data_IF_424643007240
#
_entry.id   IF_424643007240
#
_cell.length_a   1.000
_cell.length_b   1.000
_cell.length_c   1.000
_cell.angle_alpha   90.00
_cell.angle_beta   90.00
_cell.angle_gamma   90.00
#
_symmetry.space_group_name_H-M   'P 1'
#
loop_
_entity.id
_entity.type
_entity.pdbx_description
1 polymer ?
#
# COMPACT_ATOMS: atom_id res chain seq x y z
N UNK A 1 20.55 -9.48 -1.41
CA UNK A 1 21.36 -10.41 -1.15
C UNK A 1 22.30 -10.55 -2.51
N UNK A 2 21.98 -10.72 -3.73
CA UNK A 2 22.61 -10.28 -5.01
C UNK A 2 23.79 -9.23 -4.84
N UNK A 3 23.01 -8.01 -4.83
CA UNK A 3 24.11 -6.63 -4.58
C UNK A 3 25.02 -7.17 -3.77
N UNK A 4 24.70 -7.53 -2.86
CA UNK A 4 26.33 -7.92 -1.46
C UNK A 4 27.18 -8.74 -2.42
N UNK A 5 26.38 -9.97 -3.12
CA UNK A 5 28.02 -11.02 -3.57
C UNK A 5 28.46 -10.71 -4.86
N UNK A 6 27.38 -9.57 -5.67
CA UNK A 6 28.28 -8.54 -6.63
C UNK A 6 29.23 -7.78 -5.96
N UNK A 7 29.47 -6.98 -5.34
CA UNK A 7 30.20 -5.93 -4.38
C UNK A 7 31.44 -6.89 -3.95
N UNK A 8 31.43 -8.60 -3.87
CA UNK A 8 32.16 -9.58 -2.72
C UNK A 8 33.48 -9.94 -4.10
N UNK A 9 32.30 -9.76 -6.08
CA UNK A 9 33.21 -10.53 -6.75
C UNK A 9 33.49 -9.36 -8.06
N UNK A 10 34.99 -9.28 -7.47
CA UNK A 10 35.92 -8.16 -7.94
C UNK A 10 35.68 -7.95 -9.62
N UNK A 11 35.37 -6.66 -10.06
CA UNK A 11 35.22 -6.19 -11.03
C UNK A 11 35.64 -6.89 -12.44
N UNK A 12 36.94 -7.54 -12.32
CA UNK A 12 37.51 -8.69 -13.48
C UNK A 12 36.12 -9.82 -13.77
N UNK A 13 35.82 -10.39 -12.82
CA UNK A 13 34.72 -11.70 -13.08
C UNK A 13 33.33 -10.94 -13.15
N UNK A 14 33.34 -9.91 -12.95
CA UNK A 14 31.56 -9.21 -13.23
C UNK A 14 31.56 -8.64 -14.64
N UNK A 15 33.49 -8.45 -15.14
CA UNK A 15 33.34 -8.45 -16.89
C UNK A 15 33.63 -9.49 -17.65
N UNK A 16 33.96 -10.66 -17.05
CA UNK A 16 33.51 -12.05 -18.15
C UNK A 16 32.04 -12.14 -17.73
N UNK A 17 31.77 -12.41 -16.97
CA UNK A 17 30.35 -12.78 -16.46
C UNK A 17 29.10 -11.84 -17.71
N UNK A 18 29.45 -10.56 -17.59
CA UNK A 18 28.40 -9.85 -18.21
C UNK A 18 28.86 -10.23 -20.03
N UNK A 19 30.21 -10.16 -19.87
CA UNK A 19 30.27 -10.61 -21.77
C UNK A 19 29.64 -11.30 -22.23
N UNK A 20 29.91 -13.00 -21.26
CA UNK A 20 29.11 -13.92 -21.55
C UNK A 20 27.62 -14.07 -21.95
N UNK A 21 26.80 -13.17 -20.73
CA UNK A 21 25.55 -13.01 -21.01
C UNK A 21 25.26 -12.55 -22.29
N UNK A 22 25.52 -11.46 -22.55
CA UNK A 22 25.76 -10.37 -23.84
C UNK A 22 25.71 -10.64 -24.87
N UNK A 23 26.89 -11.96 -24.87
CA UNK A 23 27.12 -12.67 -26.29
C UNK A 23 25.36 -13.82 -26.18
N UNK A 24 25.26 -14.35 -25.31
CA UNK A 24 23.61 -14.73 -25.77
C UNK A 24 22.51 -14.18 -26.62
N UNK A 25 22.83 -13.28 -25.95
CA UNK A 25 21.61 -12.19 -26.40
C UNK A 25 21.52 -11.75 -27.53
N UNK A 26 22.36 -12.19 -28.47
CA UNK A 26 22.54 -12.12 -30.07
C UNK A 26 21.99 -11.04 -30.62
N UNK A 27 22.49 -9.42 -30.21
CA UNK A 27 21.94 -8.13 -30.57
C UNK A 27 23.33 -7.34 -31.49
N UNK A 28 23.74 -6.45 -32.32
CA UNK A 28 24.34 -5.63 -32.70
C UNK A 28 25.12 -4.84 -31.57
N UNK A 29 24.37 -4.59 -30.55
CA UNK A 29 24.76 -3.79 -29.13
C UNK A 29 25.09 -4.12 -28.39
N UNK A 30 24.65 -5.41 -27.98
CA UNK A 30 24.96 -6.99 -27.26
C UNK A 30 26.40 -7.17 -27.56
N UNK A 31 26.29 -7.82 -28.93
CA UNK A 31 28.23 -8.26 -29.50
C UNK A 31 28.93 -7.02 -29.28
N UNK A 32 28.42 -5.60 -29.13
CA UNK A 32 29.51 -4.57 -29.13
C UNK A 32 29.61 -4.81 -27.35
N UNK A 33 28.77 -4.74 -26.62
CA UNK A 33 29.37 -4.52 -25.65
C UNK A 33 30.12 -5.57 -24.97
N UNK A 34 29.96 -7.06 -25.12
CA UNK A 34 30.26 -7.71 -25.30
C UNK A 34 31.94 -8.43 -25.35
N UNK A 35 32.14 -7.34 -26.73
CA UNK A 35 33.52 -7.61 -27.29
C UNK A 35 34.50 -6.39 -26.28
N UNK A 36 33.89 -5.12 -26.05
CA UNK A 36 34.89 -4.14 -25.57
C UNK A 36 34.82 -4.43 -23.73
N UNK A 37 33.86 -5.16 -23.12
CA UNK A 37 33.62 -6.09 -21.75
C UNK A 37 34.97 -6.89 -21.94
N UNK A 38 35.25 -7.65 -23.02
CA UNK A 38 36.24 -8.55 -22.87
C UNK A 38 38.04 -8.21 -23.54
N UNK A 39 37.23 -7.04 -23.83
CA UNK A 39 39.13 -6.35 -23.87
C UNK A 39 39.35 -5.42 -22.60
N UNK A 40 38.39 -5.45 -21.89
CA UNK A 40 38.72 -4.24 -20.57
C UNK A 40 39.29 -5.47 -20.12
N UNK A 41 38.89 -7.26 -19.83
CA UNK A 41 39.65 -8.48 -19.34
C UNK A 41 40.84 -8.56 -19.44
N UNK A 42 40.81 -8.46 -21.06
CA UNK A 42 42.44 -8.51 -21.14
C UNK A 42 43.42 -7.24 -20.71
N UNK A 43 42.83 -6.66 -20.90
CA UNK A 43 43.57 -5.23 -20.34
C UNK A 43 44.25 -5.36 -18.81
N UNK A 44 43.33 -6.00 -17.71
CA UNK A 44 43.13 -6.07 -17.05
C UNK A 44 44.48 -6.73 -16.43
N UNK A 45 44.07 -8.46 -17.38
CA UNK A 45 44.93 -9.60 -17.47
C UNK A 45 46.48 -9.18 -17.47
N UNK A 46 46.93 -8.51 -18.86
CA UNK A 46 48.03 -7.69 -19.28
C UNK A 46 48.51 -6.62 -18.29
N UNK A 47 48.12 -6.26 -17.01
CA UNK A 47 48.59 -5.39 -16.09
C UNK A 47 48.05 -4.15 -16.49
N UNK A 48 48.00 -3.77 -18.00
CA UNK A 48 47.42 -2.55 -18.42
C UNK A 48 46.84 -1.12 -17.63
N UNK A 49 45.59 -2.06 -17.13
CA UNK A 49 44.88 -1.52 -15.44
C UNK A 49 45.81 -2.01 -14.26
N UNK A 50 45.92 -1.17 -13.64
CA UNK A 50 47.01 -1.42 -12.72
C UNK A 50 45.99 -2.81 -11.73
N UNK A 51 46.22 -3.30 -10.72
CA UNK A 51 45.98 -3.99 -9.69
C UNK A 51 45.34 -2.77 -8.40
N UNK A 52 46.00 -1.61 -8.42
CA UNK A 52 45.64 -0.75 -7.46
C UNK A 52 44.34 -0.05 -7.89
N UNK A 53 44.49 0.20 -8.85
CA UNK A 53 43.22 0.71 -9.72
C UNK A 53 42.14 -0.47 -9.65
N UNK A 54 41.61 -1.10 -9.95
CA UNK A 54 40.58 -2.51 -9.77
C UNK A 54 40.54 -2.87 -8.28
N UNK A 55 41.67 -2.59 -7.37
CA UNK A 55 41.36 -2.55 -5.90
C UNK A 55 40.24 -1.55 -5.00
N UNK A 56 41.19 0.19 -5.47
CA UNK A 56 40.57 1.28 -5.55
C UNK A 56 39.12 1.45 -5.97
N UNK A 57 38.81 1.11 -7.22
CA UNK A 57 37.02 0.55 -8.00
C UNK A 57 36.66 0.24 -6.74
N UNK A 58 36.94 -1.39 -6.62
CA UNK A 58 36.34 -2.46 -5.88
C UNK A 58 35.81 -2.13 -4.22
N UNK A 59 36.61 -0.95 -3.66
CA UNK A 59 36.30 -0.14 -2.44
C UNK A 59 35.62 0.95 -2.27
N UNK A 60 35.71 1.36 -3.29
CA UNK A 60 34.64 2.84 -3.98
C UNK A 60 33.10 2.10 -4.77
N UNK A 61 32.94 0.84 -4.87
CA UNK A 61 31.61 -0.02 -4.89
C UNK A 61 30.93 -0.19 -3.50
N UNK A 62 32.17 -1.06 -2.88
CA UNK A 62 31.96 -1.01 -1.21
C UNK A 62 31.10 0.12 -0.86
N UNK A 63 31.57 1.14 -0.67
CA UNK A 63 31.56 2.17 0.75
C UNK A 63 30.14 3.00 -0.28
N UNK A 64 30.03 2.35 -2.11
CA UNK A 64 28.82 3.20 -2.72
C UNK A 64 27.69 2.18 -2.30
N UNK A 65 27.85 0.78 -2.06
CA UNK A 65 26.79 -0.16 -1.41
C UNK A 65 26.23 0.39 0.05
N UNK A 66 27.10 0.38 0.80
CA UNK A 66 27.08 0.74 2.39
C UNK A 66 25.97 1.53 2.22
N UNK A 67 26.61 2.58 1.67
CA UNK A 67 25.59 4.25 1.48
C UNK A 67 24.49 3.92 1.10
N UNK A 68 24.06 3.00 0.32
CA UNK A 68 23.06 2.49 -0.87
C UNK A 68 22.19 1.97 0.74
N UNK A 69 22.73 1.15 1.18
CA UNK A 69 21.80 0.00 2.17
C UNK A 69 21.82 1.28 3.48
N UNK A 70 22.09 2.09 4.11
CA UNK A 70 22.06 2.79 5.18
C UNK A 70 20.60 3.61 4.67
N UNK A 71 20.99 4.30 3.83
CA UNK A 71 19.67 4.95 2.96
C UNK A 71 18.36 4.04 2.85
N UNK A 72 18.47 2.80 2.14
CA UNK A 72 17.63 1.83 2.01
C UNK A 72 16.78 1.33 3.71
N UNK A 73 17.62 1.68 4.52
CA UNK A 73 17.13 1.44 5.88
C UNK A 73 16.47 2.52 6.78
N UNK A 74 16.91 3.77 6.12
CA UNK A 74 16.62 5.13 6.83
C UNK A 74 15.24 4.88 6.36
N UNK A 75 15.06 4.77 4.69
CA UNK A 75 13.39 5.27 3.97
C UNK A 75 12.51 3.77 4.58
N UNK A 76 13.41 2.36 4.91
CA UNK A 76 11.89 1.88 5.59
C UNK A 76 11.93 1.88 6.76
N UNK A 77 12.90 2.55 7.11
CA UNK A 77 12.49 2.83 9.05
C UNK A 77 11.55 4.10 8.99
N UNK A 78 11.40 5.02 8.46
CA UNK A 78 10.34 6.39 8.14
C UNK A 78 9.47 5.89 7.35
N UNK A 79 9.20 4.67 6.45
CA UNK A 79 7.93 4.05 6.25
C UNK A 79 7.56 3.55 7.28
N UNK A 80 8.05 2.82 7.98
CA UNK A 80 7.52 1.51 9.39
C UNK A 80 7.35 2.67 10.21
N UNK A 81 7.91 4.20 10.43
CA UNK A 81 7.06 4.88 11.84
C UNK A 81 5.87 5.62 11.05
N UNK A 82 6.01 5.96 9.87
CA UNK A 82 4.50 6.33 9.41
C UNK A 82 3.37 5.62 9.37
N UNK A 83 3.63 4.21 9.44
CA UNK A 83 2.84 3.37 9.14
C UNK A 83 2.21 2.88 10.34
N UNK A 84 2.93 2.98 11.56
CA UNK A 84 2.80 2.66 13.02
C UNK A 84 1.85 3.66 13.26
N UNK A 85 2.45 5.30 13.31
CA UNK A 85 1.50 6.60 13.58
C UNK A 85 0.28 6.60 12.72
N UNK A 86 0.07 6.16 11.24
CA UNK A 86 -1.07 5.81 10.78
C UNK A 86 -1.96 5.04 11.74
N UNK A 87 -1.48 3.95 12.16
CA UNK A 87 -2.71 2.35 12.93
C UNK A 87 -2.77 3.12 14.07
N UNK A 88 -2.18 3.80 14.70
CA UNK A 88 -2.14 4.13 15.92
C UNK A 88 -2.98 5.81 15.75
N UNK A 89 -3.28 5.85 14.69
CA UNK A 89 -3.77 7.35 14.44
C UNK A 89 -5.60 7.28 14.88
N UNK A 90 -5.70 7.43 16.25
CA UNK A 90 -6.71 7.50 16.90
C UNK A 90 -8.16 9.07 16.12
N UNK A 91 -8.06 8.74 15.28
CA UNK A 91 -8.76 9.93 14.40
C UNK A 91 -10.57 9.66 14.85
N UNK A 92 -10.93 10.87 15.73
CA UNK A 92 -12.06 11.04 16.11
C UNK A 92 -13.16 11.28 15.38
N UNK A 93 -12.91 11.55 14.28
CA UNK A 93 -13.61 11.71 12.91
C UNK A 93 -14.30 9.98 12.53
N UNK A 94 -13.21 9.12 12.46
CA UNK A 94 -13.47 7.83 12.01
C UNK A 94 -14.25 7.31 13.38
N UNK A 95 -14.27 7.77 13.97
CA UNK A 95 -14.82 7.00 15.27
C UNK A 95 -16.14 7.45 15.96
N UNK A 96 -16.31 8.58 15.33
CA UNK A 96 -17.60 9.36 15.27
C UNK A 96 -19.17 9.26 14.36
N UNK A 97 -17.93 8.93 13.22
CA UNK A 97 -18.91 8.79 12.01
C UNK A 97 -19.81 7.15 11.89
N UNK A 98 -19.36 6.23 12.42
CA UNK A 98 -20.65 5.62 12.99
C UNK A 98 -21.69 5.56 13.63
N UNK A 99 -21.54 6.22 14.77
CA UNK A 99 -22.54 6.20 15.68
C UNK A 99 -23.33 7.75 14.68
N UNK A 100 -23.31 8.78 14.28
CA UNK A 100 -23.85 9.96 13.85
C UNK A 100 -24.99 9.34 12.36
N UNK A 101 -23.99 8.32 11.74
CA UNK A 101 -25.03 8.00 11.00
C UNK A 101 -26.29 7.22 11.64
N UNK A 102 -26.23 6.07 12.81
CA UNK A 102 -27.19 5.90 13.57
C UNK A 102 -28.38 7.14 13.94
N UNK A 103 -27.73 7.59 14.52
CA UNK A 103 -28.37 9.21 15.29
C UNK A 103 -29.56 9.85 14.02
N UNK A 104 -28.92 9.91 13.20
CA UNK A 104 -29.44 10.31 11.88
C UNK A 104 -30.59 9.88 11.30
N UNK A 105 -30.07 7.83 11.53
CA UNK A 105 -31.25 7.52 11.30
C UNK A 105 -32.44 7.23 11.47
N UNK A 106 -32.04 7.36 12.97
CA UNK A 106 -33.01 7.05 14.22
C UNK A 106 -34.14 8.38 14.31
N UNK A 107 -33.59 9.50 14.21
CA UNK A 107 -34.04 10.67 13.76
C UNK A 107 -34.96 11.18 12.47
N UNK A 108 -34.80 11.04 11.66
CA UNK A 108 -34.98 10.24 10.37
C UNK A 108 -36.61 9.47 10.44
N UNK A 109 -36.13 8.39 10.62
CA UNK A 109 -37.39 7.59 11.27
C UNK A 109 -38.24 7.94 12.38
N UNK A 110 -38.03 8.61 13.03
CA UNK A 110 -39.01 9.34 13.97
C UNK A 110 -39.83 10.37 13.74
N UNK A 111 -38.94 11.14 13.03
CA UNK A 111 -39.57 12.28 11.97
C UNK A 111 -40.87 11.73 11.02
N UNK A 112 -40.24 10.41 10.02
CA UNK A 112 -41.38 9.69 9.35
C UNK A 112 -42.46 9.37 10.02
N UNK A 113 -42.61 8.56 10.81
CA UNK A 113 -43.32 7.86 11.57
C UNK A 113 -43.90 8.92 12.02
N UNK A 114 -44.06 9.99 12.82
CA UNK A 114 -44.53 10.94 13.33
C UNK A 114 -45.42 11.64 12.25
N UNK A 115 -45.05 11.91 10.92
CA UNK A 115 -45.42 12.37 9.96
C UNK A 115 -46.66 11.62 9.75
N UNK A 116 -46.32 9.95 9.29
CA UNK A 116 -47.68 8.90 9.17
C UNK A 116 -48.53 9.13 10.53
N UNK A 117 -48.19 9.39 11.58
CA UNK A 117 -49.29 9.42 12.52
C UNK A 117 -50.22 10.34 12.97
N UNK A 118 -49.38 11.84 12.67
CA UNK A 118 -50.17 12.73 11.79
C UNK A 118 -51.47 12.37 10.76
N UNK A 119 -50.78 12.03 10.07
CA UNK A 119 -51.96 12.01 9.09
C UNK A 119 -52.98 11.30 9.15
N UNK A 120 -52.80 9.78 9.80
CA UNK A 120 -53.56 9.00 10.31
C UNK A 120 -54.97 9.44 11.58
N UNK A 121 -54.18 10.60 12.29
CA UNK A 121 -55.57 11.07 13.59
C UNK A 121 -55.99 12.57 12.23
N UNK A 122 -55.28 13.05 11.63
CA UNK A 122 -55.42 14.47 11.31
C UNK A 122 -56.46 14.63 10.04
N UNK A 123 -55.65 13.30 8.78
CA UNK A 123 -56.41 13.67 7.57
C UNK A 123 -56.59 12.12 7.58
N UNK A 124 -57.52 11.72 7.78
CA UNK A 124 -57.19 10.01 7.81
C UNK A 124 -57.60 9.43 6.37
N UNK A 125 -58.48 10.18 5.74
CA UNK A 125 -59.13 9.73 4.32
C UNK A 125 -57.41 9.62 3.44
N UNK A 126 -56.45 10.48 3.52
CA UNK A 126 -55.02 10.05 2.99
C UNK A 126 -54.44 9.10 3.67
N UNK A 127 -54.74 8.45 4.33
CA UNK A 127 -53.78 8.19 5.27
C UNK A 127 -53.54 6.39 3.87
N UNK A 128 -54.34 6.39 3.59
CA UNK A 128 -54.24 5.10 2.61
C UNK A 128 -53.12 4.91 1.40
N UNK A 129 -53.28 6.69 0.71
CA UNK A 129 -52.47 7.79 -0.13
C UNK A 129 -51.02 7.12 0.39
N UNK A 130 -50.96 7.61 1.56
CA UNK A 130 -49.38 7.95 2.60
C UNK A 130 -48.86 6.56 2.75
N UNK A 131 -49.43 5.77 2.81
CA UNK A 131 -49.21 4.18 3.96
C UNK A 131 -48.98 3.26 2.36
N UNK A 132 -49.13 4.04 1.07
CA UNK A 132 -49.03 2.97 -0.33
C UNK A 132 -47.29 3.80 -0.21
N UNK A 133 -47.72 5.21 -0.37
CA UNK A 133 -45.85 5.70 -0.72
C UNK A 133 -44.85 5.41 0.04
N UNK A 134 -45.40 4.52 1.51
CA UNK A 134 -44.58 4.65 2.27
C UNK A 134 -43.51 3.10 1.63
N UNK A 135 -44.02 2.15 0.90
CA UNK A 135 -43.73 1.30 0.61
C UNK A 135 -43.12 1.61 -0.41
N UNK A 136 -43.28 2.24 -1.54
CA UNK A 136 -41.78 2.57 -2.78
C UNK A 136 -40.68 3.31 -1.52
N UNK A 137 -40.80 3.49 -0.29
CA UNK A 137 -39.53 4.02 0.47
C UNK A 137 -38.65 2.67 0.87
N UNK A 138 -39.38 1.71 0.59
CA UNK A 138 -38.31 0.26 1.53
C UNK A 138 -37.08 0.28 0.93
N UNK A 139 -36.75 0.50 -0.59
CA UNK A 139 -35.61 0.05 -0.97
C UNK A 139 -34.29 0.91 -0.42
N UNK A 140 -34.79 2.55 -0.20
CA UNK A 140 -34.03 2.93 0.54
C UNK A 140 -33.95 2.69 2.04
N UNK A 141 -34.40 2.33 2.95
CA UNK A 141 -34.43 2.12 3.87
C UNK A 141 -34.19 0.46 4.07
N UNK A 142 -34.36 -0.12 3.44
CA UNK A 142 -32.91 -1.43 3.17
C UNK A 142 -31.53 -1.53 3.13
N UNK A 143 -31.15 -0.53 2.23
CA UNK A 143 -29.82 -0.51 2.17
C UNK A 143 -29.46 0.93 3.64
N UNK A 144 -30.34 1.43 3.85
CA UNK A 144 -29.71 2.46 5.38
C UNK A 144 -30.00 1.67 6.57
N UNK A 145 -30.41 0.72 6.37
CA UNK A 145 -30.75 -0.53 7.97
C UNK A 145 -29.82 -1.27 7.38
N UNK A 146 -29.20 -1.75 6.38
CA UNK A 146 -27.83 -2.74 6.06
C UNK A 146 -26.68 -2.14 6.76
N UNK A 147 -26.58 -1.02 6.32
CA UNK A 147 -25.18 -0.39 6.23
C UNK A 147 -25.20 0.03 7.99
N UNK A 148 -26.09 0.46 8.90
CA UNK A 148 -26.19 0.43 10.33
C UNK A 148 -25.79 -1.00 11.00
N UNK A 149 -26.64 -2.07 10.33
CA UNK A 149 -26.39 -3.47 10.63
C UNK A 149 -24.86 -3.94 10.39
N UNK A 150 -23.77 -3.44 9.61
CA UNK A 150 -22.79 -3.94 9.49
C UNK A 150 -21.87 -2.79 10.32
N UNK A 151 -22.03 -1.46 10.21
CA UNK A 151 -21.63 -1.02 11.46
C UNK A 151 -21.62 -1.04 12.83
N UNK A 152 -22.71 -1.59 13.38
CA UNK A 152 -22.99 -2.22 14.63
C UNK A 152 -22.18 -4.12 15.10
N UNK A 153 -22.41 -4.24 13.53
CA UNK A 153 -21.67 -5.75 13.81
C UNK A 153 -20.22 -5.45 14.25
N UNK A 154 -19.53 -4.54 13.35
CA UNK A 154 -17.93 -4.57 13.43
C UNK A 154 -17.91 -3.69 14.74
N UNK A 155 -18.59 -3.11 14.82
CA UNK A 155 -18.38 -1.97 16.86
C UNK A 155 -18.47 -3.07 17.62
N UNK A 156 -19.16 -4.12 17.52
CA UNK A 156 -19.56 -5.16 18.31
C UNK A 156 -17.77 -6.06 18.14
N UNK A 157 -17.10 -6.51 17.18
CA UNK A 157 -15.82 -7.25 17.05
C UNK A 157 -15.04 -6.49 17.87
N UNK A 158 -14.72 -4.95 17.26
CA UNK A 158 -13.84 -4.05 17.97
C UNK A 158 -14.30 -3.95 19.53
N UNK A 159 -15.28 -4.68 20.23
CA UNK A 159 -15.18 -4.45 21.94
C UNK A 159 -15.49 -5.48 22.27
N UNK A 160 -15.20 -6.46 21.35
CA UNK A 160 -14.52 -8.23 22.32
C UNK A 160 -13.28 -8.33 21.82
N UNK A 161 -12.76 -7.82 21.09
CA UNK A 161 -11.08 -7.78 21.22
C UNK A 161 -10.02 -6.89 22.15
N UNK A 162 -10.80 -5.87 22.19
CA UNK A 162 -10.79 -5.02 23.16
C UNK A 162 -10.85 -5.52 24.67
N UNK A 163 -11.53 -6.58 24.59
CA UNK A 163 -11.55 -7.05 26.27
C UNK A 163 -10.83 -8.14 26.31
N UNK A 164 -10.19 -8.51 25.16
CA UNK A 164 -9.54 -10.18 25.90
C UNK A 164 -8.16 -9.88 26.18
N UNK A 165 -7.64 -8.80 26.62
CA UNK A 165 -6.30 -8.16 26.49
C UNK A 165 -6.64 -7.42 28.21
#
# INVERSE_FOLDING_TARGET
MIPALLSQIGIPVLTGILADVFKDIDTPVTNGAARALEEVDKAIQRGQISDADVLEANRHVESMTQMRLEQDAAKLSEINQSLRAEIVSEDQYVRRMRPTFGYFMAVTWAAQMMGIAYVIVFDTERSGEVLNAMSSLSAIWAVGLSVLGIYVYKRSEDKKSSKAL
#
